data_IF_112707165692
#
_entry.id   IF_112707165692
#
_cell.length_a   1.000
_cell.length_b   1.000
_cell.length_c   1.000
_cell.angle_alpha   90.00
_cell.angle_beta   90.00
_cell.angle_gamma   90.00
#
_symmetry.space_group_name_H-M   'P 1'
#
loop_
_entity.id
_entity.type
_entity.pdbx_description
1 polymer ?
#
# COMPACT_ATOMS: atom_id res chain seq x y z
N UNK A 1 -27.72 12.97 25.01
CA UNK A 1 -26.54 13.57 24.68
C UNK A 1 -25.55 12.53 24.10
N UNK A 2 -25.69 12.94 22.74
CA UNK A 2 -25.28 11.96 21.42
C UNK A 2 -23.32 12.05 21.28
N UNK A 3 -22.28 11.78 22.03
CA UNK A 3 -21.01 12.02 21.42
C UNK A 3 -20.75 12.01 19.95
N UNK A 4 -20.71 12.17 19.16
CA UNK A 4 -20.67 11.77 17.91
C UNK A 4 -19.20 12.48 17.71
N UNK A 5 -18.43 10.91 18.15
CA UNK A 5 -17.20 11.13 17.75
C UNK A 5 -17.07 10.81 16.44
N UNK A 6 -16.61 12.40 15.70
CA UNK A 6 -15.81 12.48 14.48
C UNK A 6 -15.00 11.89 14.31
N UNK A 7 -14.32 10.32 13.73
CA UNK A 7 -13.42 9.89 13.58
C UNK A 7 -13.42 10.68 12.41
N UNK A 8 -12.46 11.43 12.39
CA UNK A 8 -11.31 11.61 11.09
C UNK A 8 -11.24 10.78 10.11
N UNK A 9 -12.33 10.09 9.64
CA UNK A 9 -11.54 9.08 8.32
C UNK A 9 -10.62 10.09 7.29
N UNK A 10 -9.81 9.62 7.65
CA UNK A 10 -8.33 10.17 6.44
C UNK A 10 -8.96 9.83 4.88
N UNK A 11 -9.12 11.05 3.88
CA UNK A 11 -9.28 9.79 2.86
C UNK A 11 -7.94 9.14 2.06
N UNK A 12 -8.58 8.24 1.10
CA UNK A 12 -7.26 7.19 0.70
C UNK A 12 -6.34 8.58 0.25
N UNK A 13 -5.10 8.31 0.32
CA UNK A 13 -3.31 9.13 -0.02
C UNK A 13 -3.52 8.94 -1.65
N UNK A 14 -4.77 10.34 -2.10
CA UNK A 14 -4.47 10.37 -3.60
C UNK A 14 -3.71 11.06 -4.57
N UNK A 15 -2.89 11.69 -3.24
CA UNK A 15 -1.59 12.13 -3.84
C UNK A 15 -0.50 10.94 -4.24
N UNK A 16 -0.63 10.05 -3.87
CA UNK A 16 0.58 8.66 -3.84
C UNK A 16 0.04 7.99 -5.09
N UNK A 17 -1.19 8.14 -5.17
CA UNK A 17 -2.24 7.13 -6.24
C UNK A 17 -2.33 8.00 -7.47
N UNK A 18 -2.41 9.38 -7.88
CA UNK A 18 -1.92 10.16 -8.60
C UNK A 18 -0.87 9.89 -9.26
N UNK A 19 -0.07 10.27 -8.29
CA UNK A 19 1.58 9.87 -9.01
C UNK A 19 1.55 8.58 -9.26
N UNK A 20 1.21 7.52 -8.99
CA UNK A 20 2.09 6.18 -9.49
C UNK A 20 1.07 6.26 -10.85
N UNK A 21 0.18 6.69 -10.84
CA UNK A 21 -1.10 6.97 -12.37
C UNK A 21 0.14 7.51 -13.12
N UNK A 22 -0.19 8.80 -13.28
CA UNK A 22 0.45 9.61 -13.86
C UNK A 22 2.03 8.86 -14.40
N UNK A 23 3.17 8.45 -13.68
CA UNK A 23 4.10 7.66 -14.05
C UNK A 23 4.07 6.69 -14.54
N UNK A 24 2.67 6.09 -14.36
CA UNK A 24 2.51 4.98 -14.85
C UNK A 24 3.36 3.38 -14.22
N UNK A 25 2.55 3.14 -13.34
CA UNK A 25 3.57 1.71 -12.51
C UNK A 25 2.66 0.96 -13.05
N UNK A 26 4.39 0.32 -13.37
CA UNK A 26 4.26 -0.89 -13.70
C UNK A 26 3.56 -1.93 -13.04
N UNK A 27 3.71 -3.14 -13.32
CA UNK A 27 3.69 -4.48 -13.17
C UNK A 27 5.54 -4.98 -12.74
N UNK A 28 5.48 -5.27 -12.29
CA UNK A 28 7.15 -5.85 -11.77
C UNK A 28 8.03 -5.22 -11.00
N UNK A 29 7.51 -3.50 -10.83
CA UNK A 29 8.32 -2.83 -10.22
C UNK A 29 8.89 -2.52 -8.88
N UNK A 30 10.22 -3.30 -8.69
CA UNK A 30 10.82 -3.42 -8.09
C UNK A 30 10.79 -2.09 -6.30
N UNK A 31 10.23 -3.10 -4.98
CA UNK A 31 9.91 -2.16 -4.31
C UNK A 31 11.15 -1.95 -2.95
N UNK A 32 11.23 -0.57 -2.87
CA UNK A 32 12.56 -0.53 -1.60
C UNK A 32 11.85 0.12 -0.69
N UNK A 33 12.62 0.09 0.80
CA UNK A 33 12.59 0.64 1.95
C UNK A 33 12.87 1.75 1.72
N UNK A 34 13.14 2.55 3.13
CA UNK A 34 13.54 3.63 3.30
C UNK A 34 15.12 3.69 3.68
N UNK A 35 15.65 2.56 4.36
CA UNK A 35 16.58 1.77 4.68
C UNK A 35 17.44 1.47 3.77
N UNK A 36 16.92 1.13 2.60
CA UNK A 36 17.48 0.31 1.66
C UNK A 36 17.47 -0.90 0.87
N UNK A 37 16.17 -1.73 1.58
CA UNK A 37 16.36 -2.92 1.36
C UNK A 37 15.44 -2.93 -0.07
N UNK A 38 15.49 -4.13 -1.17
CA UNK A 38 14.54 -4.63 -1.89
C UNK A 38 13.42 -6.04 -0.74
N UNK A 39 12.55 -5.29 -1.05
CA UNK A 39 11.03 -6.13 -0.37
C UNK A 39 10.06 -6.71 -1.54
N UNK A 40 10.33 -6.99 -2.91
CA UNK A 40 9.63 -7.77 -3.97
C UNK A 40 9.34 -6.68 -4.81
N UNK A 41 7.98 -7.30 -5.67
CA UNK A 41 7.51 -6.26 -6.94
C UNK A 41 6.50 -6.39 -7.12
N UNK A 42 6.04 -5.09 -7.66
CA UNK A 42 4.40 -4.54 -7.49
C UNK A 42 3.74 -5.80 -8.53
N UNK A 43 2.60 -5.79 -8.16
CA UNK A 43 1.62 -6.60 -8.40
C UNK A 43 0.47 -6.02 -9.16
N UNK A 44 -0.24 -5.07 -7.67
CA UNK A 44 -1.62 -4.31 -8.38
C UNK A 44 -1.89 -4.20 -7.06
N UNK A 45 -2.94 -2.54 -7.48
CA UNK A 45 -3.67 -1.74 -6.25
C UNK A 45 -5.01 -2.43 -5.89
N UNK A 46 -5.22 -2.68 -4.83
CA UNK A 46 -6.48 -2.83 -3.93
C UNK A 46 -6.99 -1.46 -3.20
N UNK A 47 -8.21 -1.43 -3.54
CA UNK A 47 -9.05 0.02 -2.97
C UNK A 47 -10.02 -0.69 -2.25
N UNK A 48 -10.34 0.06 -0.84
CA UNK A 48 -11.11 -0.35 0.15
C UNK A 48 -11.77 0.45 -0.62
N UNK A 49 -13.61 -0.70 -0.39
CA UNK A 49 -14.73 0.03 -0.72
C UNK A 49 -15.75 0.98 0.87
N UNK A 50 -15.00 0.13 1.92
CA UNK A 50 -15.54 0.80 3.26
C UNK A 50 -14.92 1.75 3.62
N UNK A 51 -15.68 1.96 5.10
CA UNK A 51 -14.72 3.31 5.67
C UNK A 51 -13.39 2.85 6.45
N UNK A 52 -12.50 4.30 5.96
CA UNK A 52 -11.43 3.76 6.24
C UNK A 52 -10.72 4.65 7.70
N UNK A 53 -10.07 3.83 8.59
CA UNK A 53 -9.93 4.47 9.73
C UNK A 53 -8.75 4.51 10.20
N UNK A 54 -7.32 5.14 9.77
CA UNK A 54 -6.13 4.98 9.85
C UNK A 54 -5.38 4.65 11.44
N UNK A 55 -6.23 5.08 12.38
CA UNK A 55 -6.21 4.01 13.94
C UNK A 55 -6.45 3.13 14.11
N UNK A 56 -7.33 2.47 13.52
CA UNK A 56 -7.09 1.44 13.13
C UNK A 56 -6.41 0.06 12.28
N UNK A 57 -5.96 1.41 11.64
CA UNK A 57 -4.77 0.81 10.37
C UNK A 57 -5.61 0.34 9.40
N UNK A 58 -6.23 0.49 9.35
CA UNK A 58 -7.93 0.28 8.16
C UNK A 58 -7.67 1.21 7.10
N UNK A 59 -6.61 0.88 6.30
CA UNK A 59 -5.94 2.34 5.01
C UNK A 59 -7.07 2.41 4.24
N UNK A 60 -6.92 3.09 3.28
CA UNK A 60 -7.89 3.11 1.94
C UNK A 60 -6.89 2.44 0.69
N UNK A 61 -5.80 2.53 0.42
CA UNK A 61 -5.38 1.67 -0.76
C UNK A 61 -4.43 0.79 -0.40
N UNK A 62 -4.09 -0.51 -0.74
CA UNK A 62 -2.88 -1.30 -0.34
C UNK A 62 -2.34 -1.85 -2.09
N UNK A 63 -0.80 -1.56 -2.38
CA UNK A 63 0.00 -2.13 -3.40
C UNK A 63 0.74 -3.69 -2.31
N UNK A 64 -0.24 -4.51 -3.34
CA UNK A 64 0.16 -6.06 -3.43
C UNK A 64 1.50 -5.75 -4.11
N UNK A 65 2.32 -6.69 -3.34
CA UNK A 65 3.47 -7.09 -3.35
C UNK A 65 3.66 -8.84 -4.00
N UNK A 66 4.89 -9.38 -4.89
CA UNK A 66 5.29 -10.60 -4.76
C UNK A 66 6.64 -10.52 -3.76
N UNK A 67 6.49 -10.74 -2.70
CA UNK A 67 7.43 -10.87 -1.55
C UNK A 67 8.25 -12.53 -1.31
N UNK A 68 9.85 -12.27 -2.12
CA UNK A 68 10.51 -13.27 -1.47
C UNK A 68 10.91 -13.51 -0.20
N UNK A 69 11.18 -12.07 0.41
CA UNK A 69 11.68 -12.46 1.77
C UNK A 69 10.57 -11.98 3.16
N UNK A 70 9.06 -12.24 2.63
CA UNK A 70 8.25 -12.24 3.33
C UNK A 70 7.16 -13.93 3.03
N UNK A 71 7.79 -14.27 2.23
CA UNK A 71 7.24 -15.45 1.60
C UNK A 71 6.36 -15.75 1.08
N UNK A 72 5.40 -14.22 0.21
CA UNK A 72 4.50 -14.28 -0.70
C UNK A 72 4.24 -13.17 -0.79
N UNK A 73 3.01 -13.02 -0.89
CA UNK A 73 1.87 -11.57 -0.92
C UNK A 73 2.28 -11.06 0.39
N UNK A 74 2.61 -9.20 -0.05
CA UNK A 74 2.63 -8.64 0.88
C UNK A 74 2.14 -7.55 0.47
N UNK A 75 1.34 -6.95 1.38
CA UNK A 75 0.27 -5.67 1.40
C UNK A 75 0.71 -4.44 2.16
N UNK A 76 1.33 -3.67 1.35
CA UNK A 76 1.62 -2.26 1.33
C UNK A 76 0.89 -0.80 1.59
N UNK A 77 0.19 -0.60 2.53
CA UNK A 77 -0.56 0.92 2.74
C UNK A 77 0.26 1.90 1.74
N UNK A 78 -0.66 2.91 0.69
CA UNK A 78 -0.42 3.54 -0.36
C UNK A 78 0.19 5.12 0.18
N UNK A 79 -0.26 5.25 1.48
CA UNK A 79 0.61 6.23 2.65
C UNK A 79 2.01 6.11 3.00
N UNK A 80 2.05 4.50 3.14
CA UNK A 80 4.05 4.68 2.96
C UNK A 80 4.66 4.88 1.67
N UNK A 81 4.05 4.94 0.35
CA UNK A 81 4.39 5.45 -0.55
C UNK A 81 5.49 6.61 -0.73
N UNK A 82 6.46 6.65 -0.80
CA UNK A 82 7.49 7.99 -1.02
C UNK A 82 7.35 8.41 -2.45
N UNK A 83 7.99 7.45 -3.43
CA UNK A 83 8.46 7.98 -4.57
C UNK A 83 8.38 7.00 -5.43
N UNK A 84 7.85 7.05 -7.09
CA UNK A 84 8.44 6.16 -7.87
C UNK A 84 9.04 6.75 -8.70
N UNK A 85 9.83 6.13 -9.41
CA UNK A 85 10.89 6.50 -10.17
C UNK A 85 11.20 5.30 -11.19
N UNK A 86 10.03 5.84 -13.00
CA UNK A 86 10.07 5.36 -13.67
C UNK A 86 10.82 4.87 -14.62
N UNK A 87 12.46 5.40 -14.87
CA UNK A 87 13.53 5.24 -15.31
C UNK A 87 14.40 4.00 -14.80
N UNK A 88 14.46 4.05 -13.44
CA UNK A 88 14.85 2.70 -12.93
C UNK A 88 13.91 1.84 -12.52
N UNK A 89 13.25 2.00 -12.67
CA UNK A 89 11.70 1.38 -12.38
C UNK A 89 11.70 0.70 -10.97
N UNK A 90 11.57 1.87 -9.94
CA UNK A 90 11.84 1.88 -8.65
C UNK A 90 10.95 2.22 -7.88
N UNK A 91 10.11 2.13 -7.27
CA UNK A 91 9.28 2.24 -6.01
C UNK A 91 9.70 2.33 -4.66
N UNK A 92 9.76 3.81 -3.79
CA UNK A 92 10.46 3.83 -2.52
C UNK A 92 9.05 4.02 -1.68
N UNK A 93 9.65 3.54 -0.44
CA UNK A 93 8.66 3.63 0.82
C UNK A 93 9.21 4.16 1.71
N UNK A 94 8.47 4.90 2.22
CA UNK A 94 8.48 5.59 3.37
C UNK A 94 9.20 4.90 5.01
N UNK A 95 8.89 4.11 4.99
CA UNK A 95 9.34 3.03 6.40
C UNK A 95 10.63 2.21 6.02
N UNK A 96 10.87 1.90 6.93
CA UNK A 96 11.95 0.97 7.32
C UNK A 96 11.58 -0.40 6.72
N UNK A 97 12.84 -1.78 6.67
CA UNK A 97 12.30 -2.92 6.06
C UNK A 97 11.68 -3.59 8.15
N UNK A 98 12.65 -2.56 9.27
CA UNK A 98 11.99 -3.46 10.60
C UNK A 98 10.79 -2.68 10.66
N UNK A 99 10.09 -2.08 10.00
CA UNK A 99 8.81 -1.15 10.22
C UNK A 99 7.37 -2.10 9.88
N UNK A 100 8.22 -2.85 8.28
CA UNK A 100 7.02 -3.38 7.58
C UNK A 100 7.33 -4.88 8.58
N UNK A 101 8.41 -5.56 8.80
CA UNK A 101 8.31 -6.50 9.72
C UNK A 101 7.33 -6.45 11.10
N UNK A 102 7.42 -5.29 11.51
CA UNK A 102 6.59 -5.02 13.21
C UNK A 102 5.28 -4.83 12.48
N UNK A 103 4.98 -3.93 11.46
CA UNK A 103 3.45 -4.04 11.24
C UNK A 103 2.40 -5.19 10.65
N UNK A 104 3.18 -6.09 9.98
CA UNK A 104 2.57 -7.48 9.94
C UNK A 104 1.66 -7.54 8.89
N UNK A 105 2.22 -6.44 7.21
CA UNK A 105 1.96 -6.42 5.84
C UNK A 105 1.98 -7.28 5.24
N UNK A 106 3.05 -8.65 5.82
CA UNK A 106 2.41 -10.55 5.24
C UNK A 106 1.21 -10.96 5.39
N UNK A 107 0.26 -10.19 5.80
CA UNK A 107 -1.15 -10.91 6.42
C UNK A 107 -2.41 -9.73 5.15
N UNK A 108 -3.07 -11.06 4.52
CA UNK A 108 -3.78 -10.11 3.70
C UNK A 108 -4.91 -9.19 4.34
N UNK A 109 -5.19 -7.66 4.10
CA UNK A 109 -6.05 -7.56 4.49
C UNK A 109 -7.37 -7.64 4.57
N UNK A 110 -8.49 -7.86 5.89
CA UNK A 110 -9.66 -8.45 5.74
C UNK A 110 -10.78 -8.06 4.32
N UNK A 111 -10.66 -6.81 4.69
CA UNK A 111 -11.46 -6.50 2.73
C UNK A 111 -11.16 -7.05 1.80
N UNK A 112 -9.83 -6.71 1.41
CA UNK A 112 -9.55 -8.09 0.10
C UNK A 112 -10.05 -9.56 0.48
N UNK A 113 -9.55 -9.95 1.66
CA UNK A 113 -10.15 -11.57 2.00
C UNK A 113 -11.29 -11.27 1.64
N UNK A 114 -12.44 -11.21 2.14
CA UNK A 114 -14.13 -10.65 1.79
C UNK A 114 -14.63 -10.24 0.64
N UNK A 115 -12.95 -9.50 -0.35
CA UNK A 115 -13.36 -9.46 -1.69
C UNK A 115 -14.55 -7.93 -1.45
N UNK A 116 -14.45 -6.89 -0.58
CA UNK A 116 -14.86 -5.59 -0.32
C UNK A 116 -13.78 -4.81 -0.55
N UNK A 117 -13.11 -5.23 -2.47
CA UNK A 117 -11.56 -4.04 -2.94
C UNK A 117 -12.18 -4.07 -4.33
N UNK A 118 -12.15 -3.06 -4.86
CA UNK A 118 -11.73 -2.83 -6.35
C UNK A 118 -10.22 -2.95 -6.35
N UNK A 119 -10.21 -4.08 -7.68
CA UNK A 119 -8.72 -4.12 -7.98
C UNK A 119 -7.81 -3.34 -9.10
N UNK A 120 -7.08 -2.45 -8.64
CA UNK A 120 -6.90 -1.77 -10.25
C UNK A 120 -5.17 -2.41 -10.77
N UNK A 121 -5.51 -2.76 -11.75
CA UNK A 121 -4.21 -2.79 -12.64
C UNK A 121 -3.13 -2.38 -12.34
N UNK A 122 -1.67 -2.82 -12.67
CA UNK A 122 -0.77 -1.81 -13.04
C UNK A 122 -0.50 -1.54 -14.76
N UNK A 123 0.12 -0.68 -15.01
CA UNK A 123 0.86 -0.62 -16.13
C UNK A 123 1.72 -1.23 -16.90
#
# INVERSE_FOLDING_TARGET
MFHQLFYRQRPRNENALTMLRDKKLRRGTAVWTADGHDIGHALRLHHRQNDVNPDLKLYGSYLELFSIPFGGATYIPTDFIRDYDPADNKLLLSVTLKDIAKETWNRMPLFIAHRQTTIEPLA
#
